data_IF_781056649505
#
_entry.id   IF_781056649505
#
_cell.length_a   1.000
_cell.length_b   1.000
_cell.length_c   1.000
_cell.angle_alpha   90.00
_cell.angle_beta   90.00
_cell.angle_gamma   90.00
#
_symmetry.space_group_name_H-M   'P 1'
#
loop_
_entity.id
_entity.type
_entity.pdbx_description
1 polymer ?
#
# COMPACT_ATOMS: atom_id res chain seq x y z
N UNK A 1 -139.73 23.32 20.40
CA UNK A 1 -138.74 24.43 21.00
C UNK A 1 -137.31 23.58 21.33
N UNK A 2 -138.12 22.55 22.28
CA UNK A 2 -136.93 21.82 23.38
C UNK A 2 -136.35 20.65 22.60
N UNK A 3 -137.27 20.28 21.56
CA UNK A 3 -136.66 19.16 21.03
C UNK A 3 -135.99 19.61 19.77
N UNK A 4 -135.76 20.11 19.22
CA UNK A 4 -135.14 20.99 18.13
C UNK A 4 -133.86 21.69 18.55
N UNK A 5 -133.79 22.49 19.98
CA UNK A 5 -132.55 23.12 20.50
C UNK A 5 -131.46 21.80 20.76
N UNK A 6 -132.33 20.42 21.44
CA UNK A 6 -131.37 19.43 21.85
C UNK A 6 -130.65 18.60 20.69
N UNK A 7 -131.65 18.21 19.94
CA UNK A 7 -131.06 17.69 18.59
C UNK A 7 -129.69 18.36 17.68
N UNK A 8 -130.23 20.05 17.72
CA UNK A 8 -128.91 20.69 16.72
C UNK A 8 -128.08 20.87 17.58
N UNK A 9 -128.26 20.85 19.23
CA UNK A 9 -126.90 20.87 19.84
C UNK A 9 -125.90 19.21 20.16
N UNK A 10 -126.96 18.70 20.43
CA UNK A 10 -126.85 17.34 20.12
C UNK A 10 -125.52 16.72 19.16
N UNK A 11 -126.20 17.50 17.82
CA UNK A 11 -125.39 17.13 16.83
C UNK A 11 -124.19 17.80 16.30
N UNK A 12 -124.23 19.51 17.00
CA UNK A 12 -123.41 20.38 16.81
C UNK A 12 -121.91 20.11 17.71
N UNK A 13 -122.52 19.26 19.11
CA UNK A 13 -120.91 18.79 19.93
C UNK A 13 -120.45 17.46 19.51
N UNK A 14 -121.64 16.65 18.83
CA UNK A 14 -120.87 15.56 18.28
C UNK A 14 -120.01 15.84 16.82
N UNK A 15 -120.56 16.73 16.05
CA UNK A 15 -119.73 17.22 14.68
C UNK A 15 -118.32 18.03 15.31
N UNK A 16 -118.47 18.95 16.27
CA UNK A 16 -116.71 19.59 16.52
C UNK A 16 -116.15 18.11 17.32
N UNK A 17 -116.48 17.40 18.51
CA UNK A 17 -116.15 16.77 18.56
C UNK A 17 -115.20 15.71 17.80
N UNK A 18 -116.22 15.56 16.51
CA UNK A 18 -115.20 14.33 15.24
C UNK A 18 -114.39 15.32 14.92
N UNK A 19 -114.46 16.66 14.29
CA UNK A 19 -113.25 17.77 13.90
C UNK A 19 -112.31 17.53 14.52
N UNK A 20 -112.41 18.42 16.31
CA UNK A 20 -111.41 17.70 17.00
C UNK A 20 -110.66 16.42 17.17
N UNK A 21 -111.55 15.66 17.05
CA UNK A 21 -110.71 14.13 16.75
C UNK A 21 -109.72 13.91 15.18
N UNK A 22 -110.39 14.13 14.57
CA UNK A 22 -109.86 14.27 13.32
C UNK A 22 -108.55 15.22 13.17
N UNK A 23 -109.28 16.27 13.67
CA UNK A 23 -108.19 17.11 13.56
C UNK A 23 -106.45 16.54 14.58
N UNK A 24 -106.83 16.38 15.72
CA UNK A 24 -105.76 16.10 16.37
C UNK A 24 -105.06 14.51 16.04
N UNK A 25 -105.90 13.56 15.44
CA UNK A 25 -105.51 12.28 14.87
C UNK A 25 -103.99 12.77 13.72
N UNK A 26 -104.89 13.96 12.69
CA UNK A 26 -104.32 14.22 11.82
C UNK A 26 -102.82 15.41 12.19
N UNK A 27 -102.82 16.14 12.80
CA UNK A 27 -101.94 16.61 13.44
C UNK A 27 -101.39 15.68 14.30
N UNK A 28 -101.28 15.12 15.56
CA UNK A 28 -100.51 14.14 15.87
C UNK A 28 -99.53 13.23 14.72
N UNK A 29 -100.15 12.31 14.06
CA UNK A 29 -99.83 11.75 13.02
C UNK A 29 -98.74 11.89 11.78
N UNK A 30 -99.13 13.44 11.51
CA UNK A 30 -98.42 13.95 10.66
C UNK A 30 -97.34 14.46 11.01
N UNK A 31 -97.40 15.52 12.61
CA UNK A 31 -96.35 15.67 13.46
C UNK A 31 -95.03 14.43 13.77
N UNK A 32 -95.92 13.39 14.38
CA UNK A 32 -94.90 12.18 14.38
C UNK A 32 -94.32 11.41 13.50
N UNK A 33 -94.97 11.27 12.42
CA UNK A 33 -94.25 10.65 10.96
C UNK A 33 -93.39 12.02 10.19
N UNK A 34 -93.43 12.82 10.13
CA UNK A 34 -92.49 13.81 9.62
C UNK A 34 -90.92 13.94 10.91
N UNK A 35 -91.62 14.05 12.22
CA UNK A 35 -90.21 14.56 12.99
C UNK A 35 -89.69 13.20 12.84
N UNK A 36 -89.98 11.88 13.02
CA UNK A 36 -89.55 10.65 13.20
C UNK A 36 -88.67 10.46 11.79
N UNK A 37 -89.53 10.46 10.54
CA UNK A 37 -88.96 10.41 9.60
C UNK A 37 -87.52 11.49 9.26
N UNK A 38 -87.69 12.53 9.52
CA UNK A 38 -87.02 13.76 9.54
C UNK A 38 -86.07 13.63 10.41
N UNK A 39 -86.09 13.09 11.39
CA UNK A 39 -84.90 12.97 12.60
C UNK A 39 -84.09 11.74 11.97
N UNK A 40 -84.89 10.60 12.02
CA UNK A 40 -84.49 9.87 11.69
C UNK A 40 -83.22 9.73 10.12
N UNK A 41 -84.01 9.86 9.40
CA UNK A 41 -82.92 10.39 7.65
C UNK A 41 -81.87 11.02 7.83
N UNK A 42 -82.38 12.31 8.73
CA UNK A 42 -81.55 13.49 8.92
C UNK A 42 -79.97 12.79 10.01
N UNK A 43 -80.64 12.28 11.11
CA UNK A 43 -79.73 11.42 11.59
C UNK A 43 -78.66 10.62 11.38
N UNK A 44 -79.11 9.34 10.83
CA UNK A 44 -78.99 8.64 10.29
C UNK A 44 -77.80 8.58 8.73
N UNK A 45 -78.22 9.40 8.09
CA UNK A 45 -77.68 9.84 6.54
C UNK A 45 -76.06 10.87 7.08
N UNK A 46 -76.65 11.76 8.33
CA UNK A 46 -75.99 12.75 8.62
C UNK A 46 -74.66 12.01 9.24
N UNK A 47 -74.89 11.28 11.00
CA UNK A 47 -73.91 10.45 11.09
C UNK A 47 -73.35 9.57 10.61
N UNK A 48 -73.61 8.61 9.72
CA UNK A 48 -73.23 7.59 8.58
C UNK A 48 -72.31 8.46 7.79
N UNK A 49 -72.59 9.59 6.85
CA UNK A 49 -71.73 9.61 5.99
C UNK A 49 -71.03 10.55 6.45
N UNK A 50 -70.76 11.23 7.65
CA UNK A 50 -69.78 12.17 8.32
C UNK A 50 -68.95 11.07 9.12
N UNK A 51 -69.26 10.46 9.62
CA UNK A 51 -68.39 9.59 10.62
C UNK A 51 -67.73 8.37 9.56
N UNK A 52 -68.58 8.06 9.02
CA UNK A 52 -68.32 6.86 7.78
C UNK A 52 -66.99 7.55 7.03
N UNK A 53 -66.92 9.07 6.22
CA UNK A 53 -65.97 9.28 5.30
C UNK A 53 -65.10 10.17 6.33
N UNK A 54 -65.19 10.75 7.81
CA UNK A 54 -64.58 11.15 8.31
C UNK A 54 -63.45 10.28 8.69
N UNK A 55 -63.57 9.22 9.38
CA UNK A 55 -63.24 8.49 9.81
C UNK A 55 -62.27 7.17 9.07
N UNK A 56 -62.99 7.39 8.19
CA UNK A 56 -62.40 6.37 6.15
C UNK A 56 -61.07 7.51 5.87
N UNK A 57 -61.56 8.44 5.53
CA UNK A 57 -60.51 9.53 5.03
C UNK A 57 -59.35 10.14 5.69
N UNK A 58 -59.63 10.32 7.16
CA UNK A 58 -58.60 10.57 8.05
C UNK A 58 -57.98 9.27 8.56
N UNK A 59 -58.73 7.95 8.74
CA UNK A 59 -58.04 7.34 9.33
C UNK A 59 -57.03 6.55 8.26
N UNK A 60 -57.65 6.69 6.71
CA UNK A 60 -56.50 5.80 5.49
C UNK A 60 -55.76 7.35 5.13
N UNK A 61 -55.96 8.67 4.68
CA UNK A 61 -54.98 9.73 4.84
C UNK A 61 -53.89 9.38 5.71
N UNK A 62 -54.19 9.67 6.97
CA UNK A 62 -53.06 9.68 8.14
C UNK A 62 -52.36 8.47 8.09
N UNK A 63 -52.68 7.19 8.35
CA UNK A 63 -52.18 6.01 8.22
C UNK A 63 -51.38 5.32 7.36
N UNK A 64 -51.84 6.18 5.66
CA UNK A 64 -51.03 5.57 4.50
C UNK A 64 -50.13 6.60 4.62
N UNK A 65 -50.30 8.04 4.56
CA UNK A 65 -49.29 8.71 4.58
C UNK A 65 -48.22 8.70 5.51
N UNK A 66 -48.53 8.82 6.80
CA UNK A 66 -47.86 8.30 7.92
C UNK A 66 -46.57 7.38 7.81
N UNK A 67 -47.59 6.15 7.67
CA UNK A 67 -46.67 5.19 7.46
C UNK A 67 -46.03 4.89 6.62
N UNK A 68 -46.87 4.93 4.83
CA UNK A 68 -45.57 5.06 3.72
C UNK A 68 -44.31 6.07 3.84
N UNK A 69 -44.84 7.03 4.59
CA UNK A 69 -43.79 8.28 4.51
C UNK A 69 -42.73 7.84 5.70
N UNK A 70 -42.87 7.69 6.70
CA UNK A 70 -41.83 7.09 7.75
C UNK A 70 -41.57 5.64 7.80
N UNK A 71 -42.01 4.61 6.67
CA UNK A 71 -41.49 3.29 6.62
C UNK A 71 -40.76 4.15 5.57
N UNK A 72 -40.83 4.35 4.26
CA UNK A 72 -39.81 4.65 3.23
C UNK A 72 -39.01 5.88 3.32
N UNK A 73 -38.84 7.07 4.27
CA UNK A 73 -37.71 7.86 4.62
C UNK A 73 -37.05 6.97 5.64
N UNK A 74 -37.52 6.71 6.45
CA UNK A 74 -36.71 5.68 7.85
C UNK A 74 -35.94 4.46 6.86
N UNK A 75 -36.69 3.82 6.29
CA UNK A 75 -36.06 2.64 5.46
C UNK A 75 -35.18 3.16 4.99
N UNK A 76 -34.97 4.04 3.75
CA UNK A 76 -34.51 4.19 2.60
C UNK A 76 -33.14 5.03 3.52
N UNK A 77 -33.52 5.86 4.08
CA UNK A 77 -32.54 7.22 4.69
C UNK A 77 -31.46 5.76 5.88
N UNK A 78 -31.89 5.20 6.29
CA UNK A 78 -31.31 4.61 7.30
C UNK A 78 -30.77 3.03 6.29
N UNK A 79 -31.07 2.48 5.71
CA UNK A 79 -30.64 1.66 4.76
C UNK A 79 -29.79 2.24 3.65
N UNK A 80 -29.60 3.48 2.85
CA UNK A 80 -28.81 4.10 2.29
C UNK A 80 -27.75 4.58 3.02
N UNK A 81 -28.02 5.05 4.05
CA UNK A 81 -26.90 5.56 4.51
C UNK A 81 -25.94 4.79 5.48
N UNK A 82 -26.48 3.60 6.04
CA UNK A 82 -25.76 2.36 6.11
C UNK A 82 -25.20 2.04 5.97
N UNK A 83 -25.75 1.34 4.52
CA UNK A 83 -25.49 0.63 3.17
C UNK A 83 -24.12 1.16 2.86
N UNK A 84 -24.33 2.03 2.42
CA UNK A 84 -23.29 3.23 1.86
C UNK A 84 -21.91 3.85 2.42
N UNK A 85 -22.33 3.95 3.71
CA UNK A 85 -21.24 4.42 4.36
C UNK A 85 -20.57 3.35 5.15
N UNK A 86 -21.03 2.21 5.30
CA UNK A 86 -20.39 1.04 5.71
C UNK A 86 -19.37 0.49 4.60
N UNK A 87 -20.28 0.25 3.42
CA UNK A 87 -20.04 -0.11 2.09
C UNK A 87 -18.29 0.64 1.84
N UNK A 88 -18.72 1.62 1.75
CA UNK A 88 -17.57 2.33 1.34
C UNK A 88 -16.36 2.85 2.23
N UNK A 89 -17.05 2.94 3.62
CA UNK A 89 -15.51 2.83 4.54
C UNK A 89 -14.83 1.80 4.38
N UNK A 90 -15.69 0.63 5.01
CA UNK A 90 -14.91 -0.88 4.66
C UNK A 90 -14.02 -1.03 3.52
N UNK A 91 -14.79 -0.82 2.18
CA UNK A 91 -14.06 -0.82 0.98
C UNK A 91 -12.91 -0.02 0.80
N UNK A 92 -12.96 1.01 1.15
CA UNK A 92 -11.81 2.21 1.26
C UNK A 92 -10.91 1.66 1.83
N UNK A 93 -11.19 1.83 3.23
CA UNK A 93 -10.46 1.52 4.08
C UNK A 93 -9.50 0.35 3.96
N UNK A 94 -10.18 -0.90 3.47
CA UNK A 94 -9.84 -2.75 3.27
C UNK A 94 -8.62 -2.20 2.22
N UNK A 95 -9.38 -1.42 0.77
CA UNK A 95 -8.53 -1.67 -0.07
C UNK A 95 -7.22 -0.64 0.03
N UNK A 96 -7.23 0.28 0.56
CA UNK A 96 -6.45 0.75 1.04
C UNK A 96 -5.44 0.93 1.49
N UNK A 97 -5.79 0.25 2.28
CA UNK A 97 -4.37 -0.42 3.53
C UNK A 97 -3.95 -1.59 3.06
N UNK A 98 -4.60 -2.46 2.44
CA UNK A 98 -4.47 -3.93 2.12
C UNK A 98 -2.97 -3.20 0.89
N UNK A 99 -3.92 -2.59 -0.46
CA UNK A 99 -2.75 -2.07 -1.55
C UNK A 99 -1.64 -1.63 -0.88
N UNK A 100 -2.27 -0.28 -0.16
CA UNK A 100 -0.78 0.51 0.63
C UNK A 100 0.39 -0.64 1.20
N UNK A 101 -0.23 -1.45 1.84
CA UNK A 101 0.44 -2.23 3.11
C UNK A 101 1.18 -3.37 2.23
N UNK A 102 0.12 -3.78 1.29
CA UNK A 102 0.74 -5.33 0.40
C UNK A 102 2.21 -4.49 -0.58
N UNK A 103 1.69 -3.40 -1.33
CA UNK A 103 2.24 -2.29 -2.27
C UNK A 103 3.72 -2.16 -1.56
N UNK A 104 3.61 -1.42 -0.40
CA UNK A 104 4.86 -0.42 0.02
C UNK A 104 5.77 -1.77 0.82
N UNK A 105 5.32 -2.79 1.43
CA UNK A 105 6.29 -4.21 1.77
C UNK A 105 6.70 -5.10 0.79
N UNK A 106 6.08 -5.53 0.27
CA UNK A 106 6.49 -6.61 -1.13
C UNK A 106 7.57 -5.48 -2.04
N UNK A 107 7.39 -4.21 -2.12
CA UNK A 107 7.87 -3.47 -3.53
C UNK A 107 9.16 -3.21 -2.14
N UNK A 108 9.21 -2.38 -1.11
CA UNK A 108 9.89 -2.12 -0.34
C UNK A 108 11.11 -3.65 -0.08
N UNK A 109 10.49 -4.01 0.34
CA UNK A 109 11.40 -5.65 0.70
C UNK A 109 12.03 -6.13 -0.41
N UNK A 110 11.12 -6.29 -1.36
CA UNK A 110 12.08 -6.83 -2.75
C UNK A 110 12.89 -6.26 -3.47
N UNK A 111 12.54 -4.60 -3.25
CA UNK A 111 13.31 -4.05 -3.62
C UNK A 111 14.56 -4.03 -2.67
N UNK A 112 14.90 -3.66 -1.77
CA UNK A 112 16.00 -3.38 -0.95
C UNK A 112 16.79 -4.62 -0.57
N UNK A 113 15.60 -6.06 -0.89
CA UNK A 113 16.47 -7.45 -0.63
C UNK A 113 17.28 -7.42 -1.69
N UNK A 114 16.39 -7.33 -3.12
CA UNK A 114 17.00 -7.66 -4.12
C UNK A 114 18.19 -6.68 -4.79
N UNK A 115 17.90 -5.17 -4.94
CA UNK A 115 19.14 -4.23 -5.06
C UNK A 115 20.77 -4.71 -3.67
N UNK A 116 20.25 -4.43 -2.75
CA UNK A 116 21.20 -5.03 -1.92
C UNK A 116 22.00 -6.19 -1.93
N UNK A 117 21.39 -7.27 -1.78
CA UNK A 117 21.76 -8.38 -2.12
C UNK A 117 22.96 -8.84 -3.28
N UNK A 118 21.60 -8.13 -4.57
CA UNK A 118 23.03 -8.01 -6.15
C UNK A 118 23.84 -7.07 -6.03
N UNK A 119 23.34 -5.81 -5.54
CA UNK A 119 24.46 -4.94 -5.96
C UNK A 119 25.87 -5.36 -4.82
N UNK A 120 25.42 -5.73 -3.51
CA UNK A 120 26.78 -5.77 -2.65
C UNK A 120 27.21 -6.89 -3.27
N UNK A 121 26.37 -8.67 -3.56
CA UNK A 121 27.12 -9.29 -3.75
C UNK A 121 28.25 -9.63 -5.12
N UNK A 122 27.62 -8.59 -6.35
CA UNK A 122 28.31 -8.88 -6.96
C UNK A 122 29.55 -7.51 -7.65
N UNK A 123 29.18 -6.58 -6.51
CA UNK A 123 29.80 -5.32 -6.51
C UNK A 123 31.40 -6.14 -5.70
N UNK A 124 31.04 -6.49 -4.33
CA UNK A 124 32.07 -6.61 -3.54
C UNK A 124 32.96 -8.21 -4.23
N UNK A 125 32.17 -9.51 -4.76
CA UNK A 125 32.92 -10.31 -5.88
C UNK A 125 33.45 -9.45 -6.78
N UNK A 126 32.85 -8.54 -7.70
CA UNK A 126 33.56 -8.18 -8.84
C UNK A 126 35.45 -7.39 -8.30
N UNK A 127 34.40 -6.51 -7.31
CA UNK A 127 35.82 -5.71 -6.37
C UNK A 127 36.87 -6.43 -5.67
N UNK A 128 36.44 -7.35 -4.96
CA UNK A 128 37.41 -8.45 -4.25
C UNK A 128 38.09 -8.97 -5.40
N UNK A 129 37.38 -10.04 -6.37
CA UNK A 129 37.89 -10.63 -7.14
C UNK A 129 39.08 -10.32 -7.75
N UNK A 130 38.54 -9.31 -8.97
CA UNK A 130 39.58 -8.66 -9.60
C UNK A 130 40.63 -7.74 -9.08
N UNK A 131 40.22 -7.31 -8.13
CA UNK A 131 41.44 -6.10 -7.60
C UNK A 131 42.22 -7.30 -7.14
N UNK A 132 41.96 -8.42 -6.11
CA UNK A 132 42.93 -9.49 -5.81
C UNK A 132 43.83 -9.77 -6.43
N UNK A 133 42.83 -10.60 -7.40
CA UNK A 133 43.52 -11.12 -8.15
C UNK A 133 44.29 -10.41 -9.38
N UNK A 134 44.02 -9.30 -10.13
CA UNK A 134 45.05 -8.27 -10.54
C UNK A 134 45.75 -8.11 -9.95
N UNK A 135 45.82 -7.35 -8.86
CA UNK A 135 46.98 -6.93 -8.20
C UNK A 135 47.50 -7.83 -7.58
N UNK A 136 47.66 -9.04 -7.23
CA UNK A 136 48.48 -9.97 -6.60
C UNK A 136 49.01 -10.89 -7.98
N UNK A 137 48.52 -10.70 -9.21
CA UNK A 137 49.29 -11.55 -9.76
C UNK A 137 50.19 -10.22 -10.50
N UNK A 138 49.82 -9.26 -10.85
CA UNK A 138 50.61 -8.23 -11.84
C UNK A 138 51.80 -8.04 -10.67
N UNK A 139 51.32 -7.89 -9.66
CA UNK A 139 52.29 -7.05 -8.51
C UNK A 139 53.57 -8.78 -7.78
N UNK A 140 52.83 -9.73 -7.95
CA UNK A 140 53.65 -10.63 -7.86
C UNK A 140 54.50 -11.15 -8.97
N UNK A 141 54.01 -11.29 -9.96
CA UNK A 141 54.38 -11.51 -11.25
C UNK A 141 55.60 -10.69 -12.00
N UNK A 142 55.35 -9.17 -11.55
CA UNK A 142 55.86 -7.78 -12.03
C UNK A 142 57.08 -7.89 -11.02
N UNK A 143 57.10 -8.29 -9.50
CA UNK A 143 58.18 -8.02 -8.82
C UNK A 143 58.73 -8.83 -8.36
N UNK A 144 58.30 -10.39 -8.98
CA UNK A 144 59.30 -11.75 -8.91
C UNK A 144 60.21 -11.35 -9.76
N UNK A 145 59.34 -11.45 -11.43
CA UNK A 145 59.94 -10.96 -12.56
C UNK A 145 60.94 -10.24 -12.79
N UNK A 146 61.05 -9.08 -12.63
CA UNK A 146 62.02 -7.82 -12.87
C UNK A 146 62.59 -8.11 -11.08
N UNK A 147 62.32 -8.33 -10.02
CA UNK A 147 63.50 -7.97 -9.17
C UNK A 147 64.43 -9.53 -9.20
N UNK A 148 63.89 -10.92 -9.70
CA UNK A 148 64.58 -12.43 -9.67
C UNK A 148 65.33 -11.34 -11.05
N UNK A 149 65.36 -11.48 -12.21
CA UNK A 149 65.47 -11.15 -13.36
C UNK A 149 67.04 -10.44 -13.09
N UNK A 150 66.62 -8.60 -12.53
CA UNK A 150 67.36 -7.63 -12.63
C UNK A 150 68.24 -8.12 -11.20
N UNK A 151 68.03 -8.67 -10.05
CA UNK A 151 69.18 -9.04 -9.08
C UNK A 151 69.59 -9.89 -9.39
N UNK A 152 69.25 -11.30 -10.46
CA UNK A 152 70.00 -12.40 -10.93
C UNK A 152 71.11 -11.89 -11.80
N UNK A 153 70.56 -11.52 -12.83
CA UNK A 153 71.55 -10.34 -13.86
C UNK A 153 73.05 -9.69 -13.65
N UNK A 154 72.42 -8.70 -12.97
CA UNK A 154 73.37 -7.58 -12.31
C UNK A 154 74.27 -8.34 -11.19
N UNK A 155 73.91 -9.30 -10.29
CA UNK A 155 74.18 -9.99 -9.60
C UNK A 155 75.34 -10.92 -10.43
N UNK A 156 74.81 -12.12 -11.10
CA UNK A 156 75.91 -12.59 -11.82
C UNK A 156 76.97 -12.19 -12.67
N UNK A 157 76.45 -11.05 -13.58
CA UNK A 157 77.07 -10.21 -14.60
C UNK A 157 78.37 -9.50 -13.50
N UNK A 158 78.02 -8.49 -12.23
CA UNK A 158 78.71 -7.79 -12.21
C UNK A 158 79.81 -8.80 -11.03
N UNK A 159 79.27 -10.11 -10.25
CA UNK A 159 80.22 -10.60 -9.69
C UNK A 159 80.64 -11.67 -10.47
N UNK A 160 80.30 -12.28 -10.99
CA UNK A 160 81.38 -13.12 -12.23
C UNK A 160 82.31 -11.86 -13.26
N UNK A 161 82.11 -10.94 -13.78
CA UNK A 161 82.97 -10.17 -14.51
C UNK A 161 83.95 -9.63 -13.44
N UNK A 162 83.67 -9.43 -12.39
CA UNK A 162 84.61 -8.36 -11.42
C UNK A 162 85.18 -9.59 -10.99
N UNK A 163 84.72 -10.56 -10.11
CA UNK A 163 85.80 -11.92 -9.66
C UNK A 163 86.93 -12.16 -10.66
N UNK A 164 85.81 -12.71 -12.08
CA UNK A 164 87.01 -13.56 -13.22
C UNK A 164 87.78 -12.06 -13.74
N UNK A 165 87.41 -10.98 -13.72
CA UNK A 165 88.60 -10.24 -14.04
C UNK A 165 89.38 -9.28 -13.08
N UNK A 166 89.12 -9.62 -12.18
CA UNK A 166 89.65 -8.98 -11.01
C UNK A 166 90.73 -10.63 -10.40
N UNK A 167 90.21 -11.53 -10.59
CA UNK A 167 90.70 -13.09 -9.75
C UNK A 167 91.79 -12.80 -10.96
N UNK A 168 91.60 -13.42 -12.08
CA UNK A 168 92.34 -13.64 -13.18
C UNK A 168 93.40 -12.65 -13.86
N UNK A 169 93.06 -11.08 -13.43
CA UNK A 169 94.53 -10.27 -13.57
C UNK A 169 95.28 -10.27 -12.80
N UNK A 170 94.51 -10.26 -11.26
CA UNK A 170 95.65 -10.26 -10.66
C UNK A 170 96.77 -11.73 -10.10
N UNK A 171 96.09 -12.61 -10.36
CA UNK A 171 96.04 -14.17 -10.14
C UNK A 171 97.43 -14.29 -11.69
N UNK A 172 96.90 -14.16 -12.63
CA UNK A 172 98.12 -14.13 -13.87
C UNK A 172 99.26 -13.18 -13.58
N UNK A 173 98.81 -11.96 -13.51
CA UNK A 173 99.95 -10.89 -12.55
C UNK A 173 100.95 -10.83 -12.09
N UNK A 174 101.02 -11.14 -11.05
CA UNK A 174 101.13 -11.67 -10.05
C UNK A 174 101.89 -12.59 -10.07
N UNK A 175 101.66 -14.12 -10.45
CA UNK A 175 101.96 -15.13 -10.07
C UNK A 175 102.53 -15.34 -11.57
N UNK A 176 102.63 -14.84 -12.78
CA UNK A 176 103.72 -14.89 -13.97
C UNK A 176 104.70 -13.79 -13.99
N UNK A 177 104.61 -12.50 -12.75
CA UNK A 177 106.08 -11.51 -12.76
C UNK A 177 106.35 -12.37 -11.78
N UNK A 178 106.39 -12.89 -10.96
CA UNK A 178 106.88 -13.38 -9.24
C UNK A 178 107.30 -14.68 -10.17
N UNK A 179 106.78 -15.24 -10.76
CA UNK A 179 107.31 -16.22 -10.93
C UNK A 179 108.39 -16.44 -12.30
N UNK A 180 108.41 -15.29 -13.13
CA UNK A 180 109.14 -14.88 -14.37
C UNK A 180 110.09 -14.41 -13.49
N UNK A 181 109.81 -13.42 -12.59
CA UNK A 181 111.20 -12.55 -12.16
C UNK A 181 112.12 -13.50 -11.04
N UNK A 182 111.30 -14.63 -10.24
CA UNK A 182 112.42 -15.51 -9.69
C UNK A 182 113.18 -16.40 -10.11
N UNK A 183 112.14 -17.03 -11.57
CA UNK A 183 112.82 -18.26 -12.32
C UNK A 183 113.99 -17.15 -12.82
N UNK A 184 113.96 -16.04 -13.12
CA UNK A 184 114.87 -15.38 -14.42
C UNK A 184 116.32 -15.11 -13.06
N UNK A 185 116.05 -14.73 -11.89
CA UNK A 185 116.73 -14.22 -11.64
C UNK A 185 117.30 -15.78 -10.46
N UNK A 186 117.27 -16.59 -10.31
CA UNK A 186 117.29 -17.57 -9.84
C UNK A 186 118.24 -18.29 -10.95
N UNK A 187 117.67 -18.62 -12.10
CA UNK A 187 118.30 -18.66 -13.51
C UNK A 187 119.74 -17.76 -14.08
N UNK A 188 119.61 -16.62 -13.81
CA UNK A 188 120.79 -15.63 -14.04
C UNK A 188 121.77 -15.67 -12.94
N UNK A 189 121.49 -16.08 -11.54
CA UNK A 189 122.36 -16.17 -10.17
C UNK A 189 122.89 -17.84 -10.35
N UNK A 190 122.06 -18.38 -10.76
CA UNK A 190 122.78 -20.14 -10.30
C UNK A 190 123.57 -20.55 -11.95
N UNK A 191 122.71 -20.38 -13.06
CA UNK A 191 123.12 -20.85 -14.25
C UNK A 191 123.93 -19.48 -15.04
N UNK A 192 123.52 -18.23 -15.21
CA UNK A 192 124.38 -17.60 -15.19
C UNK A 192 125.89 -16.89 -15.02
N UNK A 193 126.96 -17.95 -14.84
CA UNK A 193 128.30 -17.63 -14.81
C UNK A 193 128.50 -15.98 -15.35
N UNK A 194 129.41 -15.74 -13.80
CA UNK A 194 130.01 -14.15 -13.98
C UNK A 194 130.24 -13.87 -15.21
N UNK A 195 130.66 -12.99 -16.10
CA UNK A 195 130.76 -12.17 -16.54
C UNK A 195 130.41 -10.99 -16.65
N UNK A 196 131.87 -10.09 -16.24
CA UNK A 196 131.82 -9.01 -16.07
C UNK A 196 132.75 -8.38 -17.63
N UNK A 197 132.02 -7.01 -18.17
CA UNK A 197 133.21 -6.37 -19.14
C UNK A 197 133.32 -4.94 -18.37
N UNK A 198 134.59 -5.03 -19.10
CA UNK A 198 135.51 -3.89 -18.36
C UNK A 198 134.93 -2.54 -19.03
N UNK A 199 135.05 -1.30 -18.42
CA UNK A 199 134.89 0.33 -18.84
C UNK A 199 135.49 0.25 -20.35
N UNK A 200 135.29 1.07 -20.77
CA UNK A 200 135.62 2.09 -21.99
C UNK A 200 134.42 3.49 -21.60
N UNK A 201 135.26 4.70 -21.31
CA UNK A 201 134.36 5.81 -21.11
C UNK A 201 133.38 6.36 -20.45
#
# INVERSE_FOLDING_TARGET
>A
MSSYIYSHTYTHSYKTMYIIHTHTFMHTHTFTYIHTYIHTYIHTYIHTYIHTYIHTYIHTYIHTYIHTYIHTYIHTYIHTYIHTYIHTYIHTYIHTFIDTYIHTYIHTYIHTYIHTYIHTNIHTYIHTYIHTYIHTYIHTYIHTYIHTYIHTYIHTYIHTYIHTYIHTYIHTYIHTYIHTYIHTYIHTVYYGGVRWPLFLV
#
